data_IF_508332424623
#
_entry.id   IF_508332424623
#
_cell.length_a   1.000
_cell.length_b   1.000
_cell.length_c   1.000
_cell.angle_alpha   90.00
_cell.angle_beta   90.00
_cell.angle_gamma   90.00
#
_symmetry.space_group_name_H-M   'P 1'
#
loop_
_entity.id
_entity.type
_entity.pdbx_description
1 polymer ?
#
# COMPACT_ATOMS: atom_id res chain seq x y z
N UNK A 1 -16.83 2.41 19.12
CA UNK A 1 -16.49 2.97 18.38
C UNK A 1 -16.77 1.99 16.85
N UNK A 2 -17.08 2.12 15.77
CA UNK A 2 -17.18 1.22 14.90
C UNK A 2 -15.40 1.90 13.93
N UNK A 3 -15.18 0.71 13.46
CA UNK A 3 -13.84 0.79 12.89
C UNK A 3 -13.44 1.33 11.78
N UNK A 4 -14.83 1.58 11.22
CA UNK A 4 -14.98 2.37 9.66
C UNK A 4 -16.11 2.94 10.18
N UNK A 5 -16.10 4.10 9.45
CA UNK A 5 -17.36 5.27 9.12
C UNK A 5 -17.67 5.58 8.17
N UNK A 6 -18.59 5.51 7.41
CA UNK A 6 -18.48 5.97 5.80
C UNK A 6 -19.31 7.40 6.14
N UNK A 7 -18.51 8.37 5.28
CA UNK A 7 -19.08 9.73 6.14
C UNK A 7 -19.64 10.19 4.35
N UNK A 8 -19.25 10.16 3.28
CA UNK A 8 -20.11 10.55 1.64
C UNK A 8 -19.99 9.58 0.94
N UNK A 9 -20.55 9.25 0.07
CA UNK A 9 -20.52 8.73 -1.57
C UNK A 9 -20.75 9.84 -2.76
N UNK A 10 -19.59 9.74 -3.26
CA UNK A 10 -19.84 10.83 -4.46
C UNK A 10 -21.31 10.23 -5.91
N UNK A 11 -22.10 10.82 -6.10
CA UNK A 11 -23.44 11.10 -6.73
C UNK A 11 -23.14 10.04 -8.03
N UNK A 12 -22.05 10.15 -8.80
CA UNK A 12 -21.60 9.89 -10.12
C UNK A 12 -20.70 9.05 -10.08
N UNK A 13 -20.10 8.40 -9.25
CA UNK A 13 -19.53 7.19 -9.39
C UNK A 13 -19.55 6.28 -7.93
N UNK A 14 -18.74 5.63 -7.94
CA UNK A 14 -18.62 4.79 -6.16
C UNK A 14 -17.27 4.93 -5.44
N UNK A 15 -16.91 6.35 -5.49
CA UNK A 15 -15.58 6.76 -5.09
C UNK A 15 -16.30 7.58 -3.64
N UNK A 16 -15.62 7.27 -2.61
CA UNK A 16 -16.42 7.39 -1.40
C UNK A 16 -15.40 7.96 -0.49
N UNK A 17 -16.23 8.77 0.21
CA UNK A 17 -14.89 9.54 1.90
C UNK A 17 -15.39 9.05 3.37
N UNK A 18 -13.99 8.61 3.98
CA UNK A 18 -14.73 7.75 5.05
C UNK A 18 -13.42 8.41 6.37
N UNK A 19 -13.44 7.22 7.37
CA UNK A 19 -12.53 7.59 8.51
C UNK A 19 -12.39 6.08 8.97
N UNK A 20 -11.22 5.16 8.88
CA UNK A 20 -11.11 4.33 9.71
C UNK A 20 -10.49 4.84 10.97
N UNK A 21 -11.08 4.21 12.39
CA UNK A 21 -10.45 4.69 13.55
C UNK A 21 -9.64 3.11 14.09
N UNK A 22 -8.42 3.69 14.22
CA UNK A 22 -7.67 2.65 14.86
C UNK A 22 -7.06 3.41 16.22
N UNK A 23 -6.70 2.64 17.50
CA UNK A 23 -6.05 3.28 18.79
C UNK A 23 -4.82 4.15 18.85
N UNK A 24 -3.87 4.30 17.52
CA UNK A 24 -2.98 5.00 16.91
C UNK A 24 -3.35 6.24 16.53
N UNK A 25 -4.33 6.49 16.29
CA UNK A 25 -5.62 7.83 15.42
C UNK A 25 -6.26 7.45 14.05
N UNK A 26 -7.02 8.57 13.73
CA UNK A 26 -7.78 8.22 12.47
C UNK A 26 -7.80 8.45 11.31
N UNK A 27 -7.74 7.45 10.47
CA UNK A 27 -7.16 7.60 9.10
C UNK A 27 -8.52 8.28 7.69
N UNK A 28 -8.07 9.42 7.84
CA UNK A 28 -9.34 9.83 6.82
C UNK A 28 -8.98 9.32 5.54
N UNK A 29 -9.95 8.54 4.66
CA UNK A 29 -10.02 8.16 3.57
C UNK A 29 -10.17 8.90 1.92
N UNK A 30 -10.18 8.61 0.73
CA UNK A 30 -9.40 7.68 0.42
C UNK A 30 -7.53 8.14 1.18
N UNK A 31 -7.17 7.32 1.09
CA UNK A 31 -6.06 7.33 1.91
C UNK A 31 -4.21 6.60 0.74
N UNK A 32 -3.37 7.30 0.46
CA UNK A 32 -2.25 6.52 0.15
C UNK A 32 -1.56 5.98 1.74
N UNK A 33 -0.78 5.23 1.70
CA UNK A 33 0.31 4.46 2.92
C UNK A 33 1.53 4.59 2.65
N UNK A 34 2.15 6.04 2.64
CA UNK A 34 3.93 5.40 2.53
C UNK A 34 4.69 4.29 2.78
N UNK A 35 5.57 3.38 2.29
CA UNK A 35 5.94 2.05 2.21
C UNK A 35 7.23 2.44 3.32
N UNK A 36 7.50 1.72 4.09
CA UNK A 36 8.35 1.48 5.13
C UNK A 36 9.09 0.30 5.51
N UNK A 37 9.24 -0.03 4.37
CA UNK A 37 9.72 -1.62 4.21
C UNK A 37 10.57 -2.37 5.28
N UNK A 38 11.56 -1.72 5.87
CA UNK A 38 12.03 -2.11 7.19
C UNK A 38 12.34 -1.73 8.83
N UNK A 39 10.93 -0.81 9.07
CA UNK A 39 11.01 0.16 9.78
C UNK A 39 11.66 1.79 9.37
N UNK A 40 11.15 1.95 8.41
CA UNK A 40 11.77 3.33 7.45
C UNK A 40 11.02 3.39 6.03
N UNK A 41 10.46 4.67 5.88
CA UNK A 41 10.55 4.88 4.55
C UNK A 41 11.69 5.44 4.09
N UNK A 42 11.83 4.87 2.76
CA UNK A 42 13.57 5.11 2.19
C UNK A 42 13.88 6.41 1.83
N UNK A 43 14.91 6.97 2.33
CA UNK A 43 15.26 8.36 2.22
C UNK A 43 14.53 9.58 2.75
N UNK A 44 13.18 9.40 3.48
CA UNK A 44 12.94 10.20 3.80
C UNK A 44 12.80 10.25 5.72
N UNK A 45 12.99 11.11 6.56
CA UNK A 45 13.18 11.56 8.08
C UNK A 45 12.08 11.50 8.25
N UNK A 46 11.77 11.04 9.01
CA UNK A 46 9.97 10.83 9.67
C UNK A 46 9.81 12.12 10.08
N UNK A 47 10.06 13.03 10.66
CA UNK A 47 10.14 14.79 10.70
C UNK A 47 9.05 14.84 9.53
N UNK A 48 9.52 14.64 8.08
CA UNK A 48 9.20 15.05 7.16
C UNK A 48 7.85 14.05 6.40
N UNK A 49 7.68 13.10 6.85
CA UNK A 49 6.54 12.35 7.04
C UNK A 49 5.02 12.94 7.93
N UNK A 50 5.52 13.49 8.92
CA UNK A 50 4.83 14.35 9.68
C UNK A 50 4.33 15.99 9.36
N UNK A 51 5.98 16.83 9.15
CA UNK A 51 5.14 18.02 8.96
C UNK A 51 5.29 18.20 7.84
N UNK A 52 5.53 17.60 6.59
CA UNK A 52 5.79 18.00 5.16
C UNK A 52 4.71 16.74 4.66
N UNK A 53 4.98 15.95 4.40
CA UNK A 53 4.10 14.99 3.69
C UNK A 53 3.08 14.74 4.06
N UNK A 54 2.77 14.97 5.68
CA UNK A 54 1.38 14.86 6.44
C UNK A 54 1.17 13.14 6.19
N UNK A 55 2.18 12.32 6.24
CA UNK A 55 1.29 10.89 6.27
C UNK A 55 0.61 10.83 7.77
N UNK A 56 -0.66 9.69 7.33
CA UNK A 56 -1.61 9.56 8.50
C UNK A 56 -1.39 8.24 9.24
N UNK A 57 -1.11 7.05 7.76
CA UNK A 57 -0.35 5.74 8.16
C UNK A 57 0.15 5.55 7.56
N UNK A 58 2.10 4.97 7.88
CA UNK A 58 2.70 3.91 6.78
C UNK A 58 2.70 2.46 6.81
N UNK A 59 3.37 2.00 5.66
CA UNK A 59 3.11 0.38 5.71
C UNK A 59 4.14 -0.26 5.89
N UNK A 60 4.85 -1.20 6.72
CA UNK A 60 5.91 -2.16 6.77
C UNK A 60 5.66 -3.65 6.55
N UNK A 61 6.38 -4.40 6.10
CA UNK A 61 6.56 -5.78 5.52
C UNK A 61 6.81 -6.32 6.69
N UNK A 62 6.11 -7.54 6.54
CA UNK A 62 6.24 -8.27 7.86
C UNK A 62 7.11 -9.27 7.46
N UNK A 63 7.76 -9.58 5.91
CA UNK A 63 9.02 -10.49 5.61
C UNK A 63 10.18 -10.02 5.77
N UNK A 64 10.33 -8.86 5.77
CA UNK A 64 11.23 -7.93 5.71
C UNK A 64 11.67 -7.78 7.43
N UNK A 65 10.80 -7.14 8.19
CA UNK A 65 11.08 -7.08 9.38
C UNK A 65 11.12 -8.37 10.35
N UNK A 66 10.74 -9.51 9.80
CA UNK A 66 10.73 -10.41 10.66
C UNK A 66 12.52 -11.19 10.37
N UNK A 67 13.13 -10.80 9.19
CA UNK A 67 14.27 -11.25 8.57
C UNK A 67 15.49 -10.30 9.61
N UNK A 68 14.95 -8.93 9.25
CA UNK A 68 15.56 -8.01 10.40
C UNK A 68 14.80 -7.03 10.63
N UNK A 69 14.85 -6.44 12.03
CA UNK A 69 15.66 -6.71 13.33
C UNK A 69 15.14 -8.47 13.61
N UNK A 70 14.08 -8.58 13.41
CA UNK A 70 13.64 -10.16 13.56
C UNK A 70 12.67 -9.22 14.66
N UNK A 71 11.54 -10.60 15.34
CA UNK A 71 10.48 -10.22 16.25
C UNK A 71 11.00 -9.81 17.49
N UNK A 72 12.59 -10.73 17.93
CA UNK A 72 12.63 -10.21 18.96
C UNK A 72 13.10 -9.13 19.79
N UNK A 73 13.69 -8.67 18.71
CA UNK A 73 14.41 -7.11 19.00
C UNK A 73 12.89 -6.17 19.28
N UNK A 74 11.87 -6.58 18.52
CA UNK A 74 10.78 -5.64 17.89
C UNK A 74 9.83 -6.13 19.40
N UNK A 75 9.45 -6.65 19.81
CA UNK A 75 9.18 -7.14 21.25
C UNK A 75 9.60 -6.60 22.40
N UNK A 76 11.04 -6.61 22.44
CA UNK A 76 12.14 -6.19 23.28
C UNK A 76 11.71 -4.39 23.35
N UNK A 77 11.44 -3.75 21.96
CA UNK A 77 11.52 -2.74 22.17
C UNK A 77 9.95 -1.81 22.12
N UNK A 78 8.88 -3.22 22.55
CA UNK A 78 7.94 -2.51 22.51
C UNK A 78 7.09 -2.41 21.27
N UNK A 79 7.09 -2.91 20.46
CA UNK A 79 6.47 -3.19 18.89
C UNK A 79 7.08 -2.11 17.97
N UNK A 80 6.61 -2.28 16.98
CA UNK A 80 7.21 -1.47 15.62
C UNK A 80 7.15 0.24 16.02
N UNK A 81 6.03 0.94 16.82
CA UNK A 81 5.53 1.73 16.70
C UNK A 81 6.88 2.83 17.92
N UNK A 82 7.20 1.78 18.97
CA UNK A 82 8.22 2.23 20.01
C UNK A 82 9.42 2.12 19.16
N UNK A 83 9.65 0.83 18.51
CA UNK A 83 11.25 0.90 17.67
C UNK A 83 11.48 1.94 16.83
N UNK A 84 10.06 2.81 15.98
CA UNK A 84 10.50 3.29 14.86
C UNK A 84 10.40 4.94 15.40
N UNK A 85 9.75 4.84 16.49
CA UNK A 85 9.15 6.27 17.28
C UNK A 85 8.20 7.03 16.72
N UNK A 86 7.26 5.84 15.83
CA UNK A 86 6.19 6.61 15.02
C UNK A 86 4.89 6.09 16.00
N UNK A 87 4.03 7.21 16.14
CA UNK A 87 2.76 7.18 16.76
C UNK A 87 1.25 7.47 16.14
N UNK A 88 1.81 7.19 14.79
CA UNK A 88 0.34 7.07 14.41
C UNK A 88 0.30 5.80 13.95
N UNK A 89 -1.09 5.24 13.44
CA UNK A 89 -1.11 4.24 12.40
C UNK A 89 -0.19 3.52 11.44
N UNK A 90 -0.01 2.22 12.19
CA UNK A 90 0.63 0.75 11.31
C UNK A 90 0.02 -0.33 10.04
N UNK A 91 -0.10 0.04 9.23
CA UNK A 91 -0.29 -1.45 8.84
C UNK A 91 0.83 -2.11 8.20
N UNK A 92 0.85 -3.63 8.32
CA UNK A 92 1.80 -4.78 7.93
C UNK A 92 0.91 -5.56 7.17
N UNK A 93 1.91 -5.78 5.98
CA UNK A 93 1.37 -7.15 4.61
C UNK A 93 1.51 -7.82 5.74
N UNK A 94 1.09 -9.50 5.45
CA UNK A 94 1.19 -10.98 5.15
C UNK A 94 2.45 -11.09 5.21
N UNK A 95 3.62 -10.57 4.40
CA UNK A 95 4.49 -10.99 3.85
C UNK A 95 4.53 -12.01 2.60
N UNK A 96 3.69 -12.36 2.09
CA UNK A 96 3.31 -13.85 1.23
C UNK A 96 3.56 -13.11 -0.15
N UNK A 97 3.46 -11.85 -0.52
CA UNK A 97 4.09 -11.43 -1.56
C UNK A 97 5.68 -11.61 -1.78
N UNK A 98 6.47 -10.74 -0.93
CA UNK A 98 7.76 -10.81 -0.59
C UNK A 98 8.64 -12.67 -0.93
N UNK A 99 7.75 -13.50 0.06
CA UNK A 99 8.41 -15.11 -0.03
C UNK A 99 8.23 -15.52 -1.36
N UNK A 100 6.99 -14.93 -2.42
CA UNK A 100 6.42 -15.41 -3.56
C UNK A 100 8.00 -15.00 -4.70
N UNK A 101 8.06 -13.64 -4.53
CA UNK A 101 8.76 -12.62 -5.33
C UNK A 101 10.04 -12.64 -5.13
N UNK A 102 10.89 -12.61 -3.70
CA UNK A 102 12.21 -12.74 -3.61
C UNK A 102 12.55 -13.94 -3.19
N UNK A 103 12.19 -15.09 -3.22
CA UNK A 103 12.99 -16.25 -3.21
C UNK A 103 13.06 -17.11 -4.11
N UNK A 104 14.21 -17.24 -5.14
CA UNK A 104 14.58 -18.41 -6.65
C UNK A 104 14.22 -19.80 -5.53
N UNK A 105 14.31 -20.06 -4.39
CA UNK A 105 13.91 -21.75 -3.60
C UNK A 105 12.86 -21.59 -2.78
N UNK A 106 11.30 -21.71 -3.49
CA UNK A 106 10.41 -21.70 -1.93
C UNK A 106 9.61 -23.15 -2.26
N UNK A 107 9.30 -23.77 -1.65
CA UNK A 107 8.25 -24.75 -1.35
C UNK A 107 7.00 -24.41 -0.61
N UNK A 108 6.08 -24.64 -2.12
CA UNK A 108 4.47 -23.82 -1.38
C UNK A 108 4.07 -25.57 -0.95
N UNK A 109 3.16 -25.30 0.04
CA UNK A 109 2.39 -26.70 0.43
C UNK A 109 1.34 -26.06 1.39
N UNK A 110 0.22 -27.34 1.48
CA UNK A 110 -1.04 -26.90 2.34
C UNK A 110 -0.78 -26.21 3.74
N UNK A 111 0.23 -26.43 4.50
CA UNK A 111 1.26 -26.31 5.61
C UNK A 111 1.89 -24.83 5.65
N UNK A 112 2.34 -23.99 4.52
CA UNK A 112 2.58 -23.34 4.46
C UNK A 112 3.93 -22.97 3.65
N UNK A 113 4.82 -21.95 3.24
CA UNK A 113 5.59 -21.39 2.55
C UNK A 113 7.07 -21.75 3.55
N UNK A 114 7.87 -22.97 2.40
CA UNK A 114 9.26 -22.98 3.03
C UNK A 114 10.62 -22.24 2.38
N UNK A 115 11.00 -21.52 2.64
CA UNK A 115 12.02 -20.39 1.69
C UNK A 115 13.17 -20.29 2.38
N UNK A 116 13.81 -19.86 1.25
CA UNK A 116 15.72 -19.33 2.06
C UNK A 116 15.81 -17.76 2.04
N UNK A 117 16.15 -17.28 3.37
CA UNK A 117 16.09 -16.19 3.37
C UNK A 117 17.38 -15.49 2.90
N UNK A 118 16.86 -14.34 2.23
CA UNK A 118 17.98 -14.01 0.99
C UNK A 118 18.77 -12.94 1.77
N UNK A 119 18.90 -13.06 3.32
CA UNK A 119 20.07 -11.84 3.93
C UNK A 119 21.35 -13.70 4.39
N UNK A 120 21.36 -14.37 4.73
CA UNK A 120 21.55 -15.21 5.26
C UNK A 120 21.79 -16.48 4.67
N UNK A 121 20.74 -16.76 3.54
CA UNK A 121 20.27 -18.53 3.16
C UNK A 121 19.57 -19.30 3.98
N UNK A 122 19.56 -18.77 5.07
CA UNK A 122 19.00 -19.68 6.20
C UNK A 122 17.51 -20.29 5.94
N UNK A 123 16.63 -21.29 6.20
CA UNK A 123 15.96 -22.06 5.53
C UNK A 123 14.79 -21.52 6.66
N UNK A 124 13.94 -21.17 6.29
CA UNK A 124 12.62 -20.79 7.18
C UNK A 124 10.94 -21.24 6.77
N UNK A 125 10.00 -21.42 7.63
CA UNK A 125 8.84 -21.83 7.26
C UNK A 125 7.76 -20.68 8.08
N UNK A 126 6.86 -20.33 7.04
CA UNK A 126 5.84 -19.61 7.25
C UNK A 126 4.68 -19.99 7.19
N UNK A 127 3.88 -20.37 8.01
CA UNK A 127 2.26 -21.12 8.49
C UNK A 127 1.89 -19.99 9.08
N UNK A 128 0.21 -19.80 8.08
CA UNK A 128 -0.60 -18.86 8.70
C UNK A 128 -0.06 -18.49 10.01
N UNK A 129 -0.37 -19.65 10.84
CA UNK A 129 -0.14 -19.41 12.53
C UNK A 129 1.00 -18.49 12.84
N UNK A 130 1.84 -18.71 11.99
CA UNK A 130 3.51 -18.45 12.56
C UNK A 130 3.33 -16.79 12.03
N UNK A 131 2.84 -16.57 11.01
CA UNK A 131 2.63 -15.04 10.47
C UNK A 131 1.81 -14.32 11.29
N UNK A 132 0.46 -14.81 11.77
CA UNK A 132 -0.21 -14.08 13.08
C UNK A 132 0.25 -13.79 14.26
N UNK A 133 1.58 -14.73 14.85
CA UNK A 133 2.14 -14.57 15.91
C UNK A 133 3.23 -13.67 15.23
N UNK A 134 4.51 -13.64 14.30
CA UNK A 134 5.00 -12.34 13.84
C UNK A 134 4.03 -11.37 13.74
N UNK A 135 3.52 -11.19 13.10
CA UNK A 135 2.82 -9.65 13.06
C UNK A 135 2.18 -9.67 14.48
N UNK A 136 1.82 -10.52 15.31
CA UNK A 136 1.40 -9.85 17.03
C UNK A 136 2.72 -9.05 17.15
N UNK A 137 3.53 -9.90 17.22
CA UNK A 137 5.16 -9.04 17.88
C UNK A 137 5.75 -8.08 17.30
N UNK A 138 5.28 -7.67 15.79
CA UNK A 138 5.34 -6.35 15.53
C UNK A 138 4.57 -5.16 15.78
N UNK A 139 3.51 -5.76 15.97
CA UNK A 139 2.19 -4.89 16.45
C UNK A 139 2.20 -3.84 15.52
N UNK A 140 1.49 -3.87 14.40
CA UNK A 140 0.78 -3.12 13.44
C UNK A 140 -0.55 -2.66 14.04
N UNK A 141 -1.81 -1.87 13.76
CA UNK A 141 -2.59 -1.91 14.11
C UNK A 141 -3.51 -2.64 13.04
N UNK A 142 -3.08 -2.60 11.72
CA UNK A 142 -3.50 -3.48 10.78
C UNK A 142 -2.73 -4.07 10.28
N UNK A 143 -3.24 -5.43 10.73
CA UNK A 143 -2.73 -6.87 10.05
C UNK A 143 -3.25 -7.54 8.83
N UNK A 144 -2.24 -8.14 7.72
CA UNK A 144 -3.13 -8.88 6.77
C UNK A 144 -3.24 -10.01 6.77
N UNK A 145 -3.69 -11.13 6.56
CA UNK A 145 -4.15 -12.43 6.36
C UNK A 145 -3.08 -12.84 5.56
N UNK A 146 -2.10 -14.10 5.65
CA UNK A 146 -1.44 -14.62 5.11
C UNK A 146 -1.96 -15.04 3.99
N UNK A 147 -1.30 -15.07 2.93
CA UNK A 147 -2.32 -15.63 1.28
C UNK A 147 -1.22 -15.72 0.12
N UNK A 148 -1.80 -16.53 -1.08
CA UNK A 148 -0.71 -16.79 -2.10
C UNK A 148 -1.30 -15.89 -3.05
N UNK A 149 -0.60 -14.98 -3.28
CA UNK A 149 -0.59 -14.40 -4.12
C UNK A 149 0.27 -14.65 -5.53
N UNK A 150 -0.90 -15.61 -6.73
CA UNK A 150 -0.63 -16.15 -7.68
C UNK A 150 -0.21 -15.13 -9.11
N UNK A 151 -0.01 -15.28 -10.16
CA UNK A 151 0.81 -14.44 -11.12
C UNK A 151 -0.50 -13.45 -11.91
N UNK A 152 -0.71 -12.84 -12.46
CA UNK A 152 -1.86 -11.78 -13.13
C UNK A 152 -2.43 -13.53 -14.34
N UNK A 153 -0.86 -13.81 -14.76
CA UNK A 153 -0.88 -14.83 -16.55
C UNK A 153 -1.12 -15.97 -15.48
N UNK A 154 -1.38 -16.28 -14.83
CA UNK A 154 -1.80 -17.80 -14.12
C UNK A 154 -3.43 -17.84 -15.06
N UNK A 155 -2.66 -19.28 -15.83
CA UNK A 155 -3.92 -20.25 -15.90
C UNK A 155 -5.36 -19.97 -14.62
N UNK A 156 -6.81 -20.68 -15.37
CA UNK A 156 -7.59 -20.81 -14.48
C UNK A 156 -7.55 -21.42 -13.36
N UNK A 157 -7.26 -22.73 -13.87
CA UNK A 157 -6.47 -24.02 -12.65
C UNK A 157 -5.89 -23.73 -11.70
N UNK A 158 -4.68 -23.16 -12.48
CA UNK A 158 -4.46 -22.62 -11.13
C UNK A 158 -4.28 -21.38 -9.75
N UNK A 159 -4.73 -20.23 -10.91
CA UNK A 159 -5.68 -19.17 -9.84
C UNK A 159 -6.83 -20.10 -8.95
N UNK A 160 -7.66 -20.96 -9.42
CA UNK A 160 -8.55 -21.49 -8.55
C UNK A 160 -7.83 -22.32 -7.56
N UNK A 161 -6.78 -23.28 -7.64
CA UNK A 161 -5.91 -24.24 -6.18
C UNK A 161 -5.36 -22.65 -5.82
N UNK A 162 -4.66 -21.94 -5.84
CA UNK A 162 -4.05 -20.66 -4.97
C UNK A 162 -5.46 -19.89 -4.09
N UNK A 163 -6.30 -19.71 -4.62
CA UNK A 163 -7.34 -18.39 -4.15
C UNK A 163 -8.01 -19.37 -3.12
N UNK A 164 -8.54 -20.76 -3.60
CA UNK A 164 -9.03 -21.55 -2.35
C UNK A 164 -7.89 -22.21 -1.10
N UNK A 165 -6.50 -22.21 -1.57
CA UNK A 165 -5.48 -22.61 -0.66
C UNK A 165 -5.77 -20.89 0.57
N UNK A 166 -5.43 -20.06 0.06
CA UNK A 166 -5.62 -18.85 0.55
C UNK A 166 -6.78 -18.74 1.37
N UNK A 167 -8.29 -19.01 0.93
CA UNK A 167 -9.13 -19.20 1.40
C UNK A 167 -8.95 -20.61 3.00
N UNK A 168 -8.38 -21.33 3.09
CA UNK A 168 -8.06 -22.34 4.47
C UNK A 168 -7.09 -22.00 4.81
N UNK A 169 -6.45 -20.70 4.36
CA UNK A 169 -5.39 -20.28 5.17
C UNK A 169 -5.96 -19.06 5.91
N UNK A 170 -6.46 -18.55 5.22
CA UNK A 170 -7.24 -17.47 6.26
C UNK A 170 -8.03 -18.14 7.30
N UNK A 171 -8.93 -18.99 7.32
CA UNK A 171 -9.32 -19.79 8.31
C UNK A 171 -8.43 -20.04 9.36
N UNK A 172 -7.49 -20.92 9.08
CA UNK A 172 -6.26 -20.93 10.40
C UNK A 172 -5.77 -19.64 11.01
N UNK A 173 -5.92 -18.47 9.90
CA UNK A 173 -5.20 -16.79 10.70
C UNK A 173 -6.17 -16.86 11.18
N UNK A 174 -7.25 -16.56 10.90
CA UNK A 174 -8.23 -15.91 12.05
C UNK A 174 -8.66 -16.80 13.31
N UNK A 175 -8.46 -18.16 12.94
CA UNK A 175 -8.15 -19.22 14.20
C UNK A 175 -7.28 -18.28 15.66
N UNK A 176 -6.22 -18.66 14.77
CA UNK A 176 -5.03 -18.24 15.45
C UNK A 176 -4.94 -16.85 15.98
N UNK A 177 -5.52 -15.58 15.37
CA UNK A 177 -6.00 -14.26 15.30
C UNK A 177 -6.98 -14.26 16.53
N UNK A 178 -7.94 -14.84 16.21
CA UNK A 178 -8.83 -15.05 17.91
C UNK A 178 -8.61 -15.36 19.00
N UNK A 179 -7.67 -16.18 19.03
CA UNK A 179 -6.92 -16.94 20.20
C UNK A 179 -5.88 -16.59 20.83
N UNK A 180 -5.22 -15.51 20.07
CA UNK A 180 -4.37 -14.64 20.57
C UNK A 180 -4.62 -13.23 20.97
N UNK A 181 -4.02 -12.81 21.78
CA UNK A 181 -4.17 -11.29 22.46
C UNK A 181 -3.33 -10.18 21.99
N UNK A 182 -3.84 -8.71 22.25
CA UNK A 182 -2.72 -8.11 21.67
C UNK A 182 -1.80 -7.78 22.99
N UNK A 183 -0.56 -7.67 22.19
CA UNK A 183 0.45 -7.61 22.90
C UNK A 183 1.00 -6.49 23.97
N UNK A 184 0.62 -5.37 22.94
CA UNK A 184 1.06 -3.70 22.99
C UNK A 184 -0.45 -2.25 23.89
N UNK A 185 -1.47 -3.55 24.46
CA UNK A 185 -2.28 -2.34 25.25
C UNK A 185 -2.93 -1.81 23.99
N UNK A 186 -3.07 -2.17 22.87
CA UNK A 186 -3.65 -1.54 21.94
C UNK A 186 -4.27 -2.62 20.78
N UNK A 187 -5.52 -2.08 20.11
CA UNK A 187 -6.07 -2.99 19.44
C UNK A 187 -5.53 -3.47 17.91
N UNK A 188 -5.16 -4.74 17.68
CA UNK A 188 -5.02 -4.77 16.07
C UNK A 188 -6.23 -5.32 15.46
N UNK A 189 -6.55 -5.02 13.99
CA UNK A 189 -7.58 -5.41 13.10
C UNK A 189 -6.92 -5.87 12.04
N UNK A 190 -7.15 -7.70 11.80
CA UNK A 190 -7.00 -8.43 10.74
C UNK A 190 -7.62 -8.47 9.44
N UNK A 191 -6.93 -7.47 8.61
CA UNK A 191 -7.71 -7.67 7.39
C UNK A 191 -7.82 -8.68 5.94
N UNK A 192 -9.20 -9.81 6.03
CA UNK A 192 -8.64 -10.90 5.07
C UNK A 192 -7.90 -10.40 3.62
N UNK A 193 -7.66 -11.23 2.50
CA UNK A 193 -7.16 -10.53 1.08
C UNK A 193 -8.40 -11.46 0.05
N UNK A 194 -8.92 -10.77 -0.60
CA UNK A 194 -9.52 -11.23 -1.91
C UNK A 194 -8.22 -11.89 -2.45
N UNK A 195 -8.12 -12.62 -3.34
CA UNK A 195 -7.75 -13.37 -4.59
C UNK A 195 -8.39 -13.86 -5.45
N UNK A 196 -7.98 -14.51 -6.58
CA UNK A 196 -8.62 -15.01 -7.72
C UNK A 196 -8.30 -14.50 -8.99
N UNK A 197 -7.05 -13.50 -9.07
CA UNK A 197 -6.18 -13.32 -10.62
C UNK A 197 -7.00 -12.33 -11.33
N UNK A 198 -7.44 -13.21 -12.52
CA UNK A 198 -8.25 -11.99 -13.73
C UNK A 198 -9.39 -12.95 -13.89
N UNK A 199 -9.70 -13.61 -13.00
CA UNK A 199 -11.00 -14.70 -13.29
C UNK A 199 -12.24 -13.73 -12.03
N UNK A 200 -13.03 -12.79 -13.16
CA UNK A 200 -14.79 -12.49 -12.50
C UNK A 200 -15.37 -13.41 -11.45
N UNK A 201 -15.44 -15.12 -11.13
CA UNK A 201 -16.12 -15.57 -11.12
C UNK A 201 -15.55 -16.10 -9.82
N UNK A 202 -13.82 -15.78 -9.60
CA UNK A 202 -13.53 -16.64 -8.82
C UNK A 202 -13.19 -14.96 -7.90
N UNK A 203 -12.65 -14.30 -8.25
CA UNK A 203 -13.21 -12.79 -7.47
C UNK A 203 -14.36 -12.78 -7.16
N UNK A 204 -15.36 -12.99 -7.73
CA UNK A 204 -16.94 -13.05 -7.05
C UNK A 204 -17.55 -14.14 -5.75
N UNK A 205 -16.63 -15.22 -5.99
CA UNK A 205 -16.82 -16.55 -5.08
C UNK A 205 -15.50 -16.14 -3.82
N UNK A 206 -14.54 -15.34 -3.66
CA UNK A 206 -13.87 -14.98 -3.12
C UNK A 206 -14.03 -13.74 -2.16
N UNK A 207 -15.26 -12.61 -2.61
CA UNK A 207 -15.72 -11.70 -1.89
C UNK A 207 -16.76 -11.77 -1.66
N UNK A 208 -17.46 -13.00 -1.94
CA UNK A 208 -18.59 -13.16 -0.87
C UNK A 208 -18.14 -14.10 -0.05
N UNK A 209 -17.09 -14.79 -0.13
CA UNK A 209 -17.17 -15.71 1.17
C UNK A 209 -16.21 -14.58 2.07
N UNK A 210 -15.55 -13.97 1.60
CA UNK A 210 -14.71 -12.97 2.51
C UNK A 210 -16.00 -11.94 3.47
N UNK A 211 -16.73 -11.58 3.07
CA UNK A 211 -17.88 -10.53 3.21
C UNK A 211 -18.41 -11.07 4.25
N UNK A 212 -19.11 -12.76 4.25
CA UNK A 212 -19.81 -13.64 4.81
C UNK A 212 -18.91 -14.12 6.43
N UNK A 213 -17.53 -13.05 6.26
CA UNK A 213 -16.63 -13.62 7.69
C UNK A 213 -16.73 -12.14 8.76
N UNK A 214 -17.00 -10.85 8.01
CA UNK A 214 -17.75 -9.91 8.59
C UNK A 214 -16.71 -9.49 9.43
N UNK A 215 -15.16 -9.38 8.60
CA UNK A 215 -14.30 -8.29 9.65
C UNK A 215 -14.06 -7.12 9.46
N UNK A 216 -13.16 -6.21 10.37
CA UNK A 216 -12.96 -5.05 9.87
C UNK A 216 -12.72 -4.14 8.68
N UNK A 217 -12.23 -4.81 7.83
CA UNK A 217 -12.05 -4.26 6.50
C UNK A 217 -11.33 -5.29 5.92
N UNK A 218 -10.87 -5.14 4.12
CA UNK A 218 -11.12 -6.24 3.26
C UNK A 218 -10.10 -5.47 2.42
N UNK A 219 -9.06 -6.23 1.61
CA UNK A 219 -8.04 -5.73 0.96
C UNK A 219 -8.08 -6.89 -0.19
N UNK A 220 -7.45 -6.18 -1.58
CA UNK A 220 -8.27 -6.81 -2.76
C UNK A 220 -6.34 -6.70 -3.71
N UNK A 221 -6.10 -8.13 -3.53
CA UNK A 221 -4.56 -8.62 -3.42
C UNK A 221 -4.70 -9.33 -4.97
N UNK A 222 -3.31 -9.37 -5.42
CA UNK A 222 -3.44 -10.15 -6.98
C UNK A 222 -3.16 -9.74 -7.81
N UNK A 223 -3.52 -8.18 -7.75
CA UNK A 223 -3.54 -7.25 -8.99
C UNK A 223 -2.20 -6.44 -9.53
N UNK A 224 -2.43 -5.78 -10.25
CA UNK A 224 -1.16 -5.13 -10.78
C UNK A 224 0.44 -5.61 -10.74
N UNK A 225 0.17 -7.21 -11.04
CA UNK A 225 0.94 -8.36 -10.77
C UNK A 225 1.32 -8.88 -12.55
N UNK A 226 0.96 -8.24 -13.42
CA UNK A 226 1.42 -8.62 -14.93
C UNK A 226 -0.22 -8.71 -15.99
N UNK A 227 -0.89 -8.32 -15.57
CA UNK A 227 -2.32 -7.88 -16.27
C UNK A 227 -2.57 -6.84 -16.55
N UNK A 228 -3.05 -6.70 -17.93
CA UNK A 228 -3.99 -5.48 -18.29
C UNK A 228 -4.71 -4.59 -17.31
N UNK A 229 -4.25 -3.05 -17.62
CA UNK A 229 -4.71 -2.27 -16.76
C UNK A 229 -6.30 -2.20 -16.19
N UNK A 230 -6.30 -2.39 -17.87
CA UNK A 230 -8.27 -2.32 -17.72
C UNK A 230 -8.90 -3.84 -17.05
N UNK A 231 -8.38 -4.73 -17.07
CA UNK A 231 -8.67 -5.82 -16.33
C UNK A 231 -8.85 -5.63 -14.94
N UNK A 232 -7.37 -5.18 -14.35
CA UNK A 232 -7.42 -5.05 -12.95
C UNK A 232 -8.34 -4.00 -12.51
N UNK A 233 -9.12 -3.06 -13.09
CA UNK A 233 -9.98 -1.94 -13.20
C UNK A 233 -11.65 -3.03 -12.93
N UNK A 234 -11.75 -3.59 -13.89
CA UNK A 234 -12.67 -4.57 -14.16
C UNK A 234 -12.86 -5.79 -12.64
N UNK A 235 -11.68 -6.59 -12.57
CA UNK A 235 -11.63 -7.03 -11.11
C UNK A 235 -11.92 -6.09 -10.06
N UNK A 236 -11.41 -4.89 -9.72
CA UNK A 236 -12.23 -3.88 -8.46
C UNK A 236 -13.13 -4.01 -8.86
N UNK A 237 -14.25 -3.65 -9.89
CA UNK A 237 -15.37 -3.31 -9.48
C UNK A 237 -16.20 -4.70 -9.24
N UNK A 238 -15.80 -6.10 -9.66
CA UNK A 238 -16.89 -6.68 -9.13
C UNK A 238 -16.00 -7.95 -7.61
N UNK A 239 -15.18 -7.39 -7.53
CA UNK A 239 -15.20 -7.35 -6.14
C UNK A 239 -16.29 -6.22 -4.82
N UNK A 240 -15.85 -4.88 -5.60
CA UNK A 240 -16.32 -4.06 -4.53
C UNK A 240 -17.99 -3.66 -4.65
N UNK A 241 -18.51 -4.72 -6.28
CA UNK A 241 -20.19 -4.87 -5.87
C UNK A 241 -20.26 -5.76 -5.07
N UNK A 242 -19.28 -6.60 -4.18
CA UNK A 242 -19.67 -7.92 -3.14
C UNK A 242 -19.67 -7.09 -2.03
N UNK A 243 -18.25 -6.35 -1.85
CA UNK A 243 -18.13 -5.81 -0.61
C UNK A 243 -18.36 -5.19 0.41
N UNK A 244 -19.03 -5.20 1.96
CA UNK A 244 -19.46 -4.61 2.71
C UNK A 244 -19.29 -2.40 1.89
N UNK A 245 -20.39 -1.98 2.08
CA UNK A 245 -19.90 -0.65 2.00
C UNK A 245 -19.61 0.07 3.19
N UNK A 246 -19.77 -0.37 4.28
CA UNK A 246 -19.76 -0.26 5.73
C UNK A 246 -18.06 -0.33 6.37
N UNK A 247 -17.57 -0.88 5.30
CA UNK A 247 -15.98 -1.71 5.50
C UNK A 247 -15.08 -1.17 4.67
N UNK A 248 -13.75 -0.72 4.97
CA UNK A 248 -12.61 -0.27 4.28
C UNK A 248 -12.12 -1.15 3.18
N UNK A 249 -11.96 -0.56 2.26
CA UNK A 249 -11.01 -1.40 1.38
C UNK A 249 -9.94 -1.31 0.84
N UNK A 250 -8.81 -2.33 0.72
CA UNK A 250 -7.30 -1.75 0.46
C UNK A 250 -7.11 -2.33 -0.83
N UNK A 251 -6.76 -1.63 -1.93
CA UNK A 251 -6.40 -2.26 -2.85
C UNK A 251 -4.76 -2.66 -3.16
N UNK A 252 -4.30 -3.14 -2.78
CA UNK A 252 -2.46 -3.68 -2.21
C UNK A 252 -1.53 -3.40 -3.31
N UNK A 253 -0.42 -2.55 -3.47
CA UNK A 253 0.51 -2.39 -4.15
C UNK A 253 0.70 -1.53 -5.62
N UNK A 254 -0.74 -0.75 -5.90
CA UNK A 254 -1.43 0.19 -6.77
C UNK A 254 -0.87 1.20 -6.50
N UNK A 255 -0.43 2.44 -6.86
CA UNK A 255 0.39 1.79 -8.09
C UNK A 255 1.05 3.72 -8.83
N UNK A 256 0.19 3.78 -9.96
CA UNK A 256 0.22 5.14 -10.52
C UNK A 256 -0.46 5.42 -10.01
N UNK A 257 -0.57 7.59 -9.60
CA UNK A 257 -1.50 8.11 -10.03
C UNK A 257 -2.69 8.21 -10.53
N UNK A 258 -2.61 7.56 -11.75
CA UNK A 258 -3.59 8.00 -12.35
C UNK A 258 -4.41 6.58 -11.88
N UNK A 259 -4.16 5.07 -11.69
CA UNK A 259 -4.57 3.98 -11.51
C UNK A 259 -5.23 4.11 -9.89
N UNK A 260 -4.55 5.39 -9.13
CA UNK A 260 -4.89 5.70 -7.78
C UNK A 260 -6.06 6.15 -8.21
N UNK A 261 -6.41 7.06 -8.56
CA UNK A 261 -7.65 7.89 -9.07
C UNK A 261 -8.79 7.20 -9.65
N UNK A 262 -8.66 6.35 -10.90
CA UNK A 262 -8.96 5.62 -10.90
C UNK A 262 -9.75 4.24 -10.23
N UNK A 263 -8.80 3.59 -9.29
CA UNK A 263 -9.78 2.69 -8.39
C UNK A 263 -10.43 3.15 -7.46
N UNK A 264 -9.91 4.63 -6.60
CA UNK A 264 -11.07 5.56 -5.84
C UNK A 264 -12.20 5.65 -6.52
N UNK A 265 -12.69 5.70 -8.09
CA UNK A 265 -13.68 5.93 -8.68
C UNK A 265 -14.94 4.66 -8.50
N UNK A 266 -13.90 3.61 -8.26
CA UNK A 266 -14.42 2.17 -8.16
C UNK A 266 -14.73 1.95 -6.53
N UNK A 267 -14.59 2.94 -5.79
CA UNK A 267 -14.55 2.52 -4.39
C UNK A 267 -13.66 1.89 -3.42
N UNK A 268 -12.13 2.08 -3.99
CA UNK A 268 -11.38 2.10 -3.09
C UNK A 268 -11.55 2.89 -1.77
N UNK A 269 -10.30 2.53 -0.88
CA UNK A 269 -10.36 3.71 0.17
C UNK A 269 -8.88 3.85 0.53
N UNK A 270 -7.73 2.29 0.28
CA UNK A 270 -6.66 2.47 0.77
C UNK A 270 -5.98 2.01 -0.23
N UNK A 271 -4.17 2.48 -0.24
CA UNK A 271 -3.60 2.23 -1.22
C UNK A 271 -2.10 1.86 -0.69
N UNK A 272 -1.49 1.51 -1.03
CA UNK A 272 0.06 1.35 -0.90
C UNK A 272 1.01 1.02 -2.14
N UNK A 273 2.27 1.58 -3.03
CA UNK A 273 2.95 1.18 -2.98
C UNK A 273 4.53 1.53 -2.87
N UNK A 274 5.36 1.25 -3.73
CA UNK A 274 7.09 1.48 -3.22
C UNK A 274 7.14 2.80 -4.50
N UNK A 275 6.32 3.05 -5.54
CA UNK A 275 6.69 3.58 -6.78
C UNK A 275 7.15 4.89 -6.43
N UNK A 276 6.73 6.28 -5.40
CA UNK A 276 7.16 7.02 -4.83
C UNK A 276 7.95 7.48 -4.65
N UNK A 277 8.73 6.65 -3.92
CA UNK A 277 10.01 6.51 -3.57
C UNK A 277 11.09 5.76 -4.39
N UNK A 278 10.38 4.51 -5.18
CA UNK A 278 11.53 4.04 -6.17
C UNK A 278 11.59 5.10 -7.15
N UNK A 279 10.61 5.43 -7.70
CA UNK A 279 10.66 6.41 -9.16
C UNK A 279 11.48 7.45 -8.83
N UNK A 280 11.18 8.51 -7.37
CA UNK A 280 12.67 9.40 -6.47
C UNK A 280 13.57 9.38 -6.97
N UNK A 281 13.76 8.14 -6.19
CA UNK A 281 15.45 7.62 -6.08
C UNK A 281 16.00 7.28 -7.55
N UNK A 282 15.11 6.98 -8.74
CA UNK A 282 15.74 6.56 -10.14
C UNK A 282 15.27 7.93 -11.09
N UNK A 283 15.04 8.93 -10.66
CA UNK A 283 14.56 10.39 -11.00
C UNK A 283 13.79 10.52 -12.18
N UNK A 284 12.52 10.23 -11.71
CA UNK A 284 11.32 10.55 -12.56
C UNK A 284 10.20 11.13 -11.00
N UNK A 285 9.54 12.37 -11.52
CA UNK A 285 8.95 12.79 -10.37
C UNK A 285 7.96 13.00 -11.25
N UNK A 286 6.78 13.11 -10.50
CA UNK A 286 4.83 13.11 -10.44
C UNK A 286 4.78 14.84 -9.98
N UNK A 287 3.99 15.14 -10.88
CA UNK A 287 3.58 17.27 -10.73
C UNK A 287 2.48 17.10 -11.16
N UNK A 288 1.76 18.08 -10.87
CA UNK A 288 0.64 18.65 -11.22
C UNK A 288 0.61 18.89 -13.00
N UNK A 289 1.61 19.43 -13.66
CA UNK A 289 1.69 19.47 -15.18
C UNK A 289 1.86 18.09 -15.52
N UNK A 290 2.57 17.20 -15.04
CA UNK A 290 2.63 15.62 -15.68
C UNK A 290 3.74 15.26 -15.02
N UNK A 291 4.39 13.97 -15.88
CA UNK A 291 5.62 13.07 -15.83
C UNK A 291 6.63 13.73 -15.24
N UNK A 292 7.95 13.91 -14.94
CA UNK A 292 9.06 14.89 -15.52
C UNK A 292 10.43 13.71 -14.80
N UNK A 293 11.24 13.20 -15.76
CA UNK A 293 12.39 12.57 -15.87
C UNK A 293 13.57 13.67 -15.73
N UNK A 294 14.33 13.31 -14.09
CA UNK A 294 15.29 14.51 -14.14
C UNK A 294 16.74 14.18 -14.53
N UNK A 295 16.62 13.25 -15.41
CA UNK A 295 17.87 13.05 -15.79
C UNK A 295 17.76 13.61 -16.90
N UNK A 296 16.87 13.90 -17.50
CA UNK A 296 17.09 14.35 -19.01
C UNK A 296 17.67 15.87 -19.08
N UNK A 297 18.11 16.14 -20.63
CA UNK A 297 19.23 17.03 -20.70
C UNK A 297 18.28 18.64 -20.76
N UNK A 298 17.08 18.42 -20.87
CA UNK A 298 16.53 19.87 -20.99
C UNK A 298 16.74 20.72 -19.36
N UNK A 299 16.86 19.83 -18.63
CA UNK A 299 16.97 20.62 -16.99
C UNK A 299 18.22 20.97 -16.53
N UNK A 300 18.76 20.77 -17.79
CA UNK A 300 20.44 20.88 -17.19
C UNK A 300 20.97 22.67 -16.63
N UNK A 301 20.02 23.19 -17.31
CA UNK A 301 20.12 25.36 -17.11
C UNK A 301 18.87 25.47 -16.79
N UNK A 302 18.01 24.97 -16.47
CA UNK A 302 16.66 25.16 -15.80
C UNK A 302 16.65 25.75 -14.15
N UNK A 303 16.86 26.72 -14.20
CA UNK A 303 17.21 26.93 -12.76
C UNK A 303 15.85 27.68 -12.00
N UNK A 304 14.61 26.88 -12.90
CA UNK A 304 13.29 27.72 -11.90
C UNK A 304 13.28 26.11 -10.46
N UNK A 305 11.82 26.76 -9.75
CA UNK A 305 11.96 25.92 -8.64
C UNK A 305 12.13 24.01 -9.59
N UNK A 306 11.69 23.16 -8.37
CA UNK A 306 11.71 22.26 -8.72
C UNK A 306 10.09 21.19 -9.33
N UNK A 307 9.27 22.11 -8.70
CA UNK A 307 7.71 22.20 -8.68
C UNK A 307 6.74 23.26 -8.46
N UNK A 308 7.03 23.99 -9.02
CA UNK A 308 5.99 25.32 -8.50
C UNK A 308 5.03 25.02 -8.35
N UNK A 309 4.38 24.13 -8.58
CA UNK A 309 2.80 23.74 -7.83
C UNK A 309 2.60 22.93 -7.15
N UNK A 310 3.66 22.14 -6.85
CA UNK A 310 3.96 21.66 -5.71
C UNK A 310 4.16 21.98 -4.02
N UNK A 311 3.33 21.21 -2.77
CA UNK A 311 2.96 22.23 -1.35
C UNK A 311 4.05 21.18 -0.95
N UNK A 312 5.76 20.74 -1.21
CA UNK A 312 6.28 19.96 -0.44
C UNK A 312 7.46 21.33 0.02
N UNK A 313 8.48 21.75 0.63
CA UNK A 313 9.04 22.78 0.87
C UNK A 313 10.33 22.32 -0.40
N UNK A 314 10.91 21.01 -0.54
CA UNK A 314 11.59 20.69 -1.74
C UNK A 314 11.31 21.31 -2.72
N UNK A 315 10.05 22.00 -3.02
CA UNK A 315 9.59 21.97 -4.40
C UNK A 315 9.84 23.54 -5.17
N UNK A 316 10.63 24.02 -3.46
CA UNK A 316 10.66 25.71 -3.50
C UNK A 316 11.87 25.82 -3.09
N UNK A 317 12.80 24.98 -2.49
CA UNK A 317 14.49 25.50 -2.02
C UNK A 317 15.46 24.80 -3.43
N UNK A 318 14.68 23.65 -3.89
CA UNK A 318 15.97 23.48 -4.71
C UNK A 318 15.40 23.71 -6.42
N UNK A 319 16.36 23.90 -7.39
CA UNK A 319 16.24 24.53 -8.52
C UNK A 319 15.75 23.18 -9.48
N UNK A 320 15.58 22.85 -10.68
CA UNK A 320 15.83 21.58 -11.22
C UNK A 320 17.22 21.06 -11.65
N UNK A 321 17.71 22.09 -12.37
CA UNK A 321 19.06 22.51 -12.30
C UNK A 321 20.00 21.59 -11.34
N UNK A 322 20.06 21.90 -9.87
CA UNK A 322 20.73 21.54 -9.05
C UNK A 322 20.39 20.21 -9.02
N UNK A 323 18.82 20.00 -8.83
CA UNK A 323 18.08 18.37 -8.45
C UNK A 323 18.90 17.87 -9.40
N UNK A 324 18.86 17.75 -10.97
CA UNK A 324 19.35 16.65 -11.89
C UNK A 324 20.95 16.80 -12.18
N UNK A 325 21.37 17.32 -11.46
CA UNK A 325 23.06 17.66 -10.91
C UNK A 325 23.36 16.47 -9.60
N UNK A 326 22.39 16.33 -8.70
CA UNK A 326 22.30 15.67 -7.56
C UNK A 326 22.36 14.38 -8.12
N UNK A 327 21.46 13.95 -8.88
CA UNK A 327 21.03 12.51 -9.60
C UNK A 327 21.94 12.02 -10.41
N UNK A 328 23.00 13.31 -11.77
CA UNK A 328 23.75 12.56 -12.11
C UNK A 328 25.09 12.11 -11.38
N UNK A 329 24.81 13.11 -10.14
CA UNK A 329 26.27 13.13 -9.27
C UNK A 329 26.19 11.48 -8.28
N UNK A 330 24.83 11.19 -8.31
CA UNK A 330 24.61 10.26 -7.51
C UNK A 330 24.59 10.96 -5.85
N UNK A 331 24.05 11.66 -5.58
CA UNK A 331 24.41 12.00 -4.17
C UNK A 331 23.09 11.94 -3.79
N UNK A 332 23.10 11.16 -2.45
CA UNK A 332 21.74 10.85 -1.25
C UNK A 332 20.62 11.97 -1.50
N UNK A 333 21.37 13.47 -1.22
CA UNK A 333 20.10 14.30 -1.36
C UNK A 333 19.40 14.78 -2.36
N UNK A 334 20.03 14.01 -3.44
CA UNK A 334 19.21 14.43 -4.88
C UNK A 334 17.71 13.08 -4.33
N UNK A 335 18.22 11.78 -4.09
CA UNK A 335 16.97 10.80 -3.69
C UNK A 335 16.40 11.16 -2.64
N UNK A 336 16.61 11.45 -2.10
CA UNK A 336 15.88 12.05 -0.44
C UNK A 336 15.18 13.37 -1.23
N UNK A 337 15.21 14.23 -1.75
CA UNK A 337 14.85 15.20 -2.44
C UNK A 337 13.28 14.71 -3.36
N UNK A 338 13.76 14.16 -4.48
CA UNK A 338 12.21 13.48 -5.22
C UNK A 338 11.70 12.60 -4.38
N UNK A 339 12.35 11.55 -3.42
CA UNK A 339 11.35 10.61 -2.89
C UNK A 339 10.08 11.63 -1.64
N UNK A 340 10.36 12.41 -1.06
CA UNK A 340 9.69 13.62 -0.39
C UNK A 340 8.85 14.14 -1.33
N UNK A 341 9.48 14.85 -2.47
CA UNK A 341 8.39 15.44 -3.69
C UNK A 341 7.54 14.33 -3.80
N UNK A 342 7.89 13.08 -4.12
CA UNK A 342 6.34 12.68 -4.59
C UNK A 342 5.47 11.98 -3.71
N UNK A 343 6.16 11.92 -2.33
CA UNK A 343 5.22 11.41 -1.14
C UNK A 343 4.39 12.25 -1.33
N UNK A 344 4.62 13.84 -1.08
CA UNK A 344 3.59 14.99 -1.10
C UNK A 344 2.82 15.20 -1.90
N UNK A 345 3.45 14.55 -3.14
CA UNK A 345 2.70 14.74 -4.12
C UNK A 345 1.31 13.16 -4.45
N UNK A 346 1.72 12.59 -4.22
CA UNK A 346 0.88 11.26 -3.91
C UNK A 346 -0.46 11.68 -2.24
N UNK A 347 0.15 12.19 -1.48
CA UNK A 347 -0.81 12.47 -0.52
C UNK A 347 -1.88 13.72 -0.87
N UNK A 348 -0.85 14.68 -1.21
CA UNK A 348 -2.20 15.97 -2.09
C UNK A 348 -2.87 15.22 -2.88
N UNK A 349 -2.65 14.49 -3.79
CA UNK A 349 -3.43 13.82 -4.63
C UNK A 349 -4.75 13.01 -4.33
N UNK A 350 -4.54 12.08 -3.32
CA UNK A 350 -5.51 11.73 -2.66
C UNK A 350 -6.38 12.65 -1.79
N UNK A 351 -6.03 13.70 -0.92
CA UNK A 351 -6.52 14.20 -0.01
C UNK A 351 -7.39 14.94 -1.07
N UNK A 352 -7.11 15.39 -1.81
CA UNK A 352 -7.67 16.50 -3.23
C UNK A 352 -9.04 15.48 -3.70
N UNK A 353 -8.88 14.20 -4.03
CA UNK A 353 -9.52 13.65 -4.22
C UNK A 353 -11.00 13.07 -3.27
N UNK A 354 -10.38 13.34 -2.20
CA UNK A 354 -11.35 13.31 -0.62
C UNK A 354 -12.38 14.67 -1.18
N UNK A 355 -11.83 15.64 -0.75
CA UNK A 355 -12.26 17.00 -1.10
C UNK A 355 -13.47 17.20 -2.03
N UNK A 356 -13.67 16.50 -2.93
CA UNK A 356 -13.82 16.62 -4.72
C UNK A 356 -14.68 15.15 -4.34
N UNK A 357 -14.51 14.42 -3.65
CA UNK A 357 -16.11 13.41 -3.62
C UNK A 357 -16.52 13.69 -2.15
N UNK A 358 -16.41 14.76 -1.40
CA UNK A 358 -16.87 15.66 -0.10
C UNK A 358 -17.91 16.81 -0.94
N UNK A 359 -17.42 17.21 -2.12
CA UNK A 359 -17.80 18.16 -2.79
C UNK A 359 -19.55 17.59 -3.52
N UNK A 360 -18.88 16.34 -3.93
CA UNK A 360 -19.98 16.00 -4.71
C UNK A 360 -19.48 15.91 -6.56
N UNK A 361 -18.31 16.50 -6.68
CA UNK A 361 -18.13 16.46 -8.31
C UNK A 361 -16.51 15.80 -8.60
N UNK A 362 -15.83 14.90 -7.70
CA UNK A 362 -15.10 14.31 -8.00
C UNK A 362 -14.72 13.77 -9.21
N UNK A 363 -16.09 13.04 -10.38
CA UNK A 363 -15.72 12.51 -11.45
C UNK A 363 -15.52 13.70 -12.29
N UNK A 364 -15.90 14.45 -12.52
CA UNK A 364 -15.32 16.01 -13.28
C UNK A 364 -14.27 16.43 -12.92
N UNK A 365 -14.01 16.73 -11.71
CA UNK A 365 -12.47 16.89 -11.39
C UNK A 365 -11.45 15.82 -11.86
N UNK A 366 -11.54 14.59 -11.71
CA UNK A 366 -10.92 13.72 -11.72
C UNK A 366 -10.41 13.17 -13.12
N UNK A 367 -11.57 13.02 -14.35
CA UNK A 367 -11.68 13.63 -15.70
C UNK A 367 -10.82 14.75 -15.89
N UNK A 368 -10.64 15.88 -15.63
CA UNK A 368 -9.71 16.97 -15.93
C UNK A 368 -8.42 16.69 -15.48
N UNK A 369 -8.32 15.97 -14.37
CA UNK A 369 -6.52 15.95 -13.83
C UNK A 369 -6.22 14.68 -14.87
N UNK A 370 -6.80 13.77 -14.86
CA UNK A 370 -5.89 12.66 -15.35
C UNK A 370 -4.99 12.58 -17.09
N UNK A 371 -5.65 13.25 -17.71
CA UNK A 371 -4.60 13.65 -18.67
C UNK A 371 -3.47 14.74 -18.72
N UNK A 372 -3.76 15.64 -17.91
CA UNK A 372 -2.38 16.46 -17.77
C UNK A 372 -1.30 15.65 -16.73
N UNK A 373 -1.77 14.70 -15.52
CA UNK A 373 -1.16 14.43 -14.76
C UNK A 373 -0.26 12.88 -15.29
N UNK A 374 -0.88 12.17 -16.31
CA UNK A 374 -0.44 11.55 -17.32
C UNK A 374 0.39 11.90 -18.29
N UNK A 375 0.42 13.31 -18.50
CA UNK A 375 1.31 13.92 -19.77
C UNK A 375 3.22 13.69 -19.49
N UNK A 376 3.70 12.89 -20.59
CA UNK A 376 5.74 13.27 -20.46
C UNK A 376 5.61 14.31 -20.52
N UNK A 377 6.78 15.37 -19.41
CA UNK A 377 7.23 16.30 -20.12
C UNK A 377 8.40 16.19 -21.05
#
# INVERSE_FOLDING_TARGET
MSFFDLIHTDTASAARAGVVHTDHGDILTPIFMPVGTVGTVKGVHKRDLIDDIHAQIILGNTYHLYLRPGTQILHQAGGLHRFEGWNKPILTDSGGYQVFSLTDIRKMTEEGVRFSSHIDGRKLMFTPESVMDIEREIGADIMMAFDECCPGTADKTYAKESMDRTHRWLDRCIARFDSTEDIYGYKQHLFPIVQGCVYSDLRQDAAKRLRDLDRDGYAIGGLAVGEPTEQMYEMIEVVNDILPTSKPRYLMGVGTPWNILEAIERGVDMFDCVMPTRNGRNGMIFTRQGVMNMRNKKWEDDFTELDPTGNSYVDHQYTRAYVRHLIHAEEMLGLEILSIHNLCFYLDLVTEARQHILAGDFKTWKDSVLPIIMHRM
#
